data_IF_166542905778
#
_entry.id   IF_166542905778
#
_cell.length_a   1.000
_cell.length_b   1.000
_cell.length_c   1.000
_cell.angle_alpha   90.00
_cell.angle_beta   90.00
_cell.angle_gamma   90.00
#
_symmetry.space_group_name_H-M   'P 1'
#
loop_
_entity.id
_entity.type
_entity.pdbx_description
1 polymer ?
#
# COMPACT_ATOMS: atom_id res chain seq x y z
N UNK A 1 -35.20 5.22 -6.46
CA UNK A 1 -34.60 4.82 -4.80
C UNK A 1 -32.95 4.98 -5.18
N UNK A 2 -31.99 5.52 -5.59
CA UNK A 2 -30.31 5.39 -5.60
C UNK A 2 -29.93 4.60 -4.20
N UNK A 3 -29.56 3.26 -4.04
CA UNK A 3 -28.77 2.80 -2.97
C UNK A 3 -27.66 4.16 -2.69
N UNK A 4 -27.46 3.49 -1.15
CA UNK A 4 -26.17 4.32 -0.72
C UNK A 4 -24.53 3.41 -1.61
N UNK A 5 -24.84 3.50 -2.31
CA UNK A 5 -23.39 2.69 -2.90
C UNK A 5 -22.07 3.33 -2.52
N UNK A 6 -21.71 4.65 -1.90
CA UNK A 6 -20.31 4.69 -1.96
C UNK A 6 -19.93 4.39 -0.30
N UNK A 7 -20.95 3.81 0.27
CA UNK A 7 -20.35 3.92 1.43
C UNK A 7 -19.62 2.76 2.57
N UNK A 8 -20.06 1.44 1.42
CA UNK A 8 -19.76 0.29 1.15
C UNK A 8 -18.33 -0.24 2.01
N UNK A 9 -17.66 0.46 0.75
CA UNK A 9 -16.25 -0.33 0.92
C UNK A 9 -15.49 0.45 1.87
N UNK A 10 -15.96 1.79 2.36
CA UNK A 10 -15.51 2.23 3.46
C UNK A 10 -15.78 1.38 4.81
N UNK A 11 -17.18 0.75 5.37
CA UNK A 11 -17.52 0.35 6.07
C UNK A 11 -16.33 -1.12 6.10
N UNK A 12 -16.46 -1.82 5.13
CA UNK A 12 -15.91 -2.75 5.36
C UNK A 12 -14.59 -2.98 5.33
N UNK A 13 -13.56 -1.76 4.93
CA UNK A 13 -12.34 -1.41 5.10
C UNK A 13 -11.90 -0.95 6.20
N UNK A 14 -12.76 0.16 7.43
CA UNK A 14 -12.69 0.20 8.46
C UNK A 14 -12.72 -0.88 9.58
N UNK A 15 -13.99 -2.12 9.31
CA UNK A 15 -14.34 -3.31 9.92
C UNK A 15 -13.17 -4.30 9.95
N UNK A 16 -12.28 -4.56 8.68
CA UNK A 16 -10.76 -5.04 8.71
C UNK A 16 -10.01 -4.50 9.30
N UNK A 17 -9.76 -2.78 9.12
CA UNK A 17 -8.77 -2.20 9.94
C UNK A 17 -9.25 -2.76 11.60
N UNK A 18 -10.37 -2.62 11.78
CA UNK A 18 -10.40 -2.69 13.59
C UNK A 18 -10.35 -4.04 14.40
N UNK A 19 -10.69 -4.71 12.92
CA UNK A 19 -10.78 -6.55 13.10
C UNK A 19 -8.70 -7.22 13.35
N UNK A 20 -8.13 -6.49 12.61
CA UNK A 20 -6.62 -6.31 12.84
C UNK A 20 -6.50 -6.12 13.77
N UNK A 21 -6.62 -4.89 14.10
CA UNK A 21 -6.05 -3.90 15.51
C UNK A 21 -5.92 -5.04 16.51
N UNK A 22 -7.43 -5.27 16.31
CA UNK A 22 -8.05 -6.09 17.79
C UNK A 22 -7.05 -7.59 17.68
N UNK A 23 -7.34 -8.07 16.88
CA UNK A 23 -6.10 -9.56 16.68
C UNK A 23 -5.30 -9.60 17.11
N UNK A 24 -4.68 -8.29 17.04
CA UNK A 24 -3.04 -7.81 17.73
C UNK A 24 -2.43 -7.69 18.35
N UNK A 25 -3.79 -6.90 18.87
CA UNK A 25 -3.72 -6.80 20.56
C UNK A 25 -3.63 -7.89 21.54
N UNK A 26 -4.66 -8.91 20.74
CA UNK A 26 -4.63 -10.26 21.44
C UNK A 26 -3.95 -10.85 21.37
N UNK A 27 -3.07 -11.11 19.71
CA UNK A 27 -1.58 -12.02 19.53
C UNK A 27 -0.50 -11.57 20.71
N UNK A 28 -0.42 -10.14 20.95
CA UNK A 28 0.92 -9.55 21.91
C UNK A 28 -0.10 -10.14 23.10
N UNK A 29 -1.28 -10.39 23.64
CA UNK A 29 -1.36 -10.83 25.06
C UNK A 29 -1.03 -12.59 24.97
N UNK A 30 -1.35 -13.29 24.34
CA UNK A 30 -0.89 -14.67 23.98
C UNK A 30 0.84 -14.57 24.46
N UNK A 31 1.69 -13.76 23.46
CA UNK A 31 2.86 -13.43 23.51
C UNK A 31 3.41 -13.45 24.89
N UNK A 32 2.85 -12.54 25.88
CA UNK A 32 2.99 -12.37 27.19
C UNK A 32 2.68 -13.76 27.99
N UNK A 33 1.77 -13.85 27.83
CA UNK A 33 1.11 -15.73 28.15
C UNK A 33 2.01 -16.72 27.92
N UNK A 34 2.72 -16.97 27.05
CA UNK A 34 3.12 -17.59 26.76
C UNK A 34 4.89 -17.79 27.24
N UNK A 35 5.37 -15.85 27.36
CA UNK A 35 6.87 -15.99 27.93
C UNK A 35 6.88 -16.10 29.46
N UNK A 36 6.08 -16.00 29.88
CA UNK A 36 5.43 -16.15 31.51
C UNK A 36 5.39 -17.51 31.90
N UNK A 37 5.41 -18.34 30.61
CA UNK A 37 5.05 -19.84 31.10
C UNK A 37 6.15 -20.58 30.56
N UNK A 38 7.21 -20.08 29.93
CA UNK A 38 8.71 -20.89 29.43
C UNK A 38 9.71 -20.48 29.90
N UNK A 39 9.64 -19.36 30.80
CA UNK A 39 10.52 -19.88 32.13
C UNK A 39 11.32 -21.29 32.68
N UNK A 40 10.13 -22.13 32.79
CA UNK A 40 10.81 -23.27 32.55
C UNK A 40 11.25 -24.88 31.86
N UNK A 41 11.46 -24.16 30.74
CA UNK A 41 12.85 -24.59 29.83
C UNK A 41 11.87 -25.85 28.49
N UNK A 42 10.72 -25.55 28.57
CA UNK A 42 10.01 -25.83 27.36
C UNK A 42 10.03 -24.96 25.57
N UNK A 43 9.65 -26.10 24.86
CA UNK A 43 9.91 -24.93 23.17
C UNK A 43 8.50 -24.19 23.45
N UNK A 44 8.85 -22.62 22.96
CA UNK A 44 7.33 -22.20 23.09
C UNK A 44 6.37 -22.14 21.66
N UNK A 45 5.16 -22.06 21.89
CA UNK A 45 4.21 -21.86 20.86
C UNK A 45 4.56 -21.28 20.09
N UNK A 46 3.76 -21.66 18.63
CA UNK A 46 4.26 -20.54 17.54
C UNK A 46 2.94 -20.07 17.73
N UNK A 47 1.62 -20.45 18.03
CA UNK A 47 0.43 -19.69 17.67
C UNK A 47 -0.22 -18.42 17.88
N UNK A 48 0.53 -17.83 18.81
CA UNK A 48 0.76 -16.64 19.31
C UNK A 48 1.29 -15.24 18.35
N UNK A 49 2.07 -15.93 17.38
CA UNK A 49 2.92 -15.00 16.63
C UNK A 49 2.12 -15.76 15.07
N UNK A 50 1.45 -16.43 14.77
CA UNK A 50 0.29 -17.54 14.06
C UNK A 50 -0.55 -15.80 13.55
N UNK A 51 -1.13 -15.57 15.40
CA UNK A 51 -2.26 -14.65 15.44
C UNK A 51 -1.97 -13.46 14.88
N UNK A 52 -0.35 -12.58 15.35
CA UNK A 52 -0.36 -11.53 14.59
C UNK A 52 -0.10 -11.52 13.37
N UNK A 53 0.62 -12.31 12.85
CA UNK A 53 0.57 -12.48 11.34
C UNK A 53 -0.71 -12.11 10.74
N UNK A 54 -1.78 -13.16 11.02
CA UNK A 54 -2.93 -13.11 10.54
C UNK A 54 -4.15 -11.81 11.02
N UNK A 55 -3.60 -11.00 12.22
CA UNK A 55 -4.12 -9.53 12.11
C UNK A 55 -3.63 -8.80 11.27
N UNK A 56 -1.63 -8.86 11.25
CA UNK A 56 -1.59 -8.12 9.87
C UNK A 56 -2.19 -8.56 8.47
N UNK A 57 -2.52 -9.51 8.26
CA UNK A 57 -2.97 -9.73 6.72
C UNK A 57 -4.60 -9.33 6.80
N UNK A 58 -5.19 -9.05 7.56
CA UNK A 58 -6.79 -8.55 7.90
C UNK A 58 -6.55 -7.29 7.99
N UNK A 59 -6.02 -6.60 8.62
CA UNK A 59 -5.19 -5.53 9.01
C UNK A 59 -5.25 -4.61 7.73
N UNK A 60 -4.47 -4.84 7.07
CA UNK A 60 -3.90 -4.49 5.67
C UNK A 60 -4.83 -4.81 4.44
N UNK A 61 -5.04 -6.17 4.15
CA UNK A 61 -5.55 -6.51 3.19
C UNK A 61 -7.09 -5.83 3.07
N UNK A 62 -7.54 -6.16 4.27
CA UNK A 62 -9.04 -6.07 4.02
C UNK A 62 -9.38 -4.42 3.25
N UNK A 63 -8.34 -3.36 4.39
CA UNK A 63 -8.73 -1.82 3.47
C UNK A 63 -8.16 -1.96 1.96
N UNK A 64 -7.16 -2.76 1.62
CA UNK A 64 -6.60 -2.87 0.05
C UNK A 64 -7.86 -3.35 -0.82
N UNK A 65 -8.64 -4.40 -0.24
CA UNK A 65 -9.25 -4.95 -1.17
C UNK A 65 -10.39 -4.09 -0.96
N UNK A 66 -10.96 -3.01 -0.21
CA UNK A 66 -11.69 -1.98 -0.25
C UNK A 66 -11.58 -0.90 -0.79
N UNK A 67 -10.43 -0.12 -1.27
CA UNK A 67 -9.75 0.82 -2.28
C UNK A 67 -10.16 0.09 -3.79
N UNK A 68 -9.50 -1.33 -3.74
CA UNK A 68 -9.79 -1.85 -4.94
C UNK A 68 -11.50 -2.00 -5.48
N UNK A 69 -12.08 -2.06 -4.54
CA UNK A 69 -13.67 -2.01 -4.42
C UNK A 69 -14.19 -0.67 -5.05
N UNK A 70 -13.82 -0.02 -4.43
CA UNK A 70 -13.88 1.48 -4.53
C UNK A 70 -13.83 2.18 -6.05
N UNK A 71 -12.48 1.71 -6.27
CA UNK A 71 -11.79 1.86 -7.84
C UNK A 71 -13.06 1.34 -8.71
N UNK A 72 -13.29 0.07 -8.33
CA UNK A 72 -13.98 -1.20 -9.99
C UNK A 72 -15.57 -0.09 -9.35
N UNK A 73 -16.08 0.49 -8.64
CA UNK A 73 -17.47 1.16 -8.42
C UNK A 73 -17.49 2.38 -9.15
N UNK A 74 -16.72 3.26 -9.61
CA UNK A 74 -16.32 3.97 -10.19
C UNK A 74 -15.94 3.92 -11.77
N UNK A 75 -14.69 3.06 -11.96
CA UNK A 75 -14.01 2.83 -13.20
C UNK A 75 -14.69 1.02 -13.71
N UNK A 76 -15.51 1.39 -14.87
CA UNK A 76 -16.16 -0.04 -14.49
C UNK A 76 -14.79 -0.48 -16.31
N UNK A 77 -14.41 -1.80 -15.28
CA UNK A 77 -13.83 -2.93 -16.68
C UNK A 77 -14.33 -3.64 -17.18
N UNK A 78 -16.09 -4.09 -17.08
CA UNK A 78 -16.88 -5.03 -17.33
C UNK A 78 -16.54 -5.38 -18.94
N UNK A 79 -16.46 -4.39 -19.89
CA UNK A 79 -16.21 -4.57 -21.27
C UNK A 79 -14.44 -4.29 -21.64
N UNK A 80 -14.07 -4.14 -20.81
CA UNK A 80 -12.23 -4.10 -20.86
C UNK A 80 -11.87 -5.48 -21.06
N UNK A 81 -11.16 -5.87 -22.19
CA UNK A 81 -10.73 -7.21 -22.74
C UNK A 81 -9.15 -7.26 -21.74
N UNK A 82 -8.66 -8.72 -21.60
CA UNK A 82 -7.73 -8.40 -20.91
C UNK A 82 -7.73 -8.29 -18.81
N UNK A 83 -8.63 -7.53 -18.61
CA UNK A 83 -8.81 -7.42 -17.25
C UNK A 83 -8.01 -8.84 -16.36
N UNK A 84 -8.43 -9.56 -16.46
CA UNK A 84 -7.55 -10.77 -16.38
C UNK A 84 -6.09 -10.62 -15.64
N UNK A 85 -5.44 -10.78 -16.76
CA UNK A 85 -4.87 -10.79 -17.38
C UNK A 85 -3.61 -9.91 -16.43
N UNK A 86 -4.37 -8.23 -16.74
CA UNK A 86 -3.76 -7.60 -15.99
C UNK A 86 -3.85 -7.18 -14.12
N UNK A 87 -4.91 -8.42 -13.63
CA UNK A 87 -4.69 -8.65 -12.21
C UNK A 87 -3.53 -9.86 -12.14
N UNK A 88 -3.44 -10.68 -12.94
CA UNK A 88 -2.61 -11.42 -12.90
C UNK A 88 -1.04 -10.76 -13.05
N UNK A 89 -0.79 -10.16 -13.87
CA UNK A 89 0.08 -9.23 -14.15
C UNK A 89 0.63 -8.61 -12.99
N UNK A 90 -0.24 -7.57 -12.84
CA UNK A 90 -0.23 -6.74 -11.45
C UNK A 90 0.21 -7.61 -10.15
N UNK A 91 -0.13 -8.57 -10.01
CA UNK A 91 0.09 -9.39 -8.91
C UNK A 91 1.58 -9.97 -9.14
N UNK A 92 1.99 -10.21 -9.82
CA UNK A 92 3.39 -10.85 -10.41
C UNK A 92 4.42 -9.70 -10.31
N UNK A 93 3.87 -8.32 -10.81
CA UNK A 93 4.84 -7.29 -10.62
C UNK A 93 5.36 -6.72 -9.14
N UNK A 94 3.72 -6.79 -8.91
CA UNK A 94 3.70 -6.21 -7.37
C UNK A 94 5.35 -6.94 -6.12
N UNK A 95 5.02 -8.65 -6.52
CA UNK A 95 5.67 -9.25 -6.03
C UNK A 95 7.55 -8.65 -6.50
N UNK A 96 7.66 -8.83 -7.51
CA UNK A 96 8.85 -8.01 -8.50
C UNK A 96 9.27 -6.51 -7.69
N UNK A 97 8.81 -6.31 -7.57
CA UNK A 97 8.51 -4.55 -7.20
C UNK A 97 9.03 -4.54 -5.83
N UNK A 98 8.65 -4.92 -4.87
CA UNK A 98 8.79 -5.54 -3.78
C UNK A 98 10.15 -5.87 -3.18
N UNK A 99 10.35 -7.31 -4.53
CA UNK A 99 12.08 -7.82 -4.29
C UNK A 99 12.98 -6.71 -4.81
N UNK A 100 12.70 -6.12 -5.88
CA UNK A 100 13.60 -5.06 -6.04
C UNK A 100 13.71 -4.39 -5.83
N UNK A 101 12.88 -3.27 -4.29
CA UNK A 101 12.41 -1.83 -3.80
C UNK A 101 13.32 -2.64 -2.33
N UNK A 102 13.05 -3.90 -1.70
CA UNK A 102 14.06 -4.10 -0.74
C UNK A 102 15.27 -4.10 -1.45
N UNK A 103 16.02 -4.77 -2.19
CA UNK A 103 17.46 -4.85 -2.60
C UNK A 103 17.72 -3.25 -2.88
N UNK A 104 17.28 -2.27 -3.13
CA UNK A 104 17.82 -1.32 -3.49
C UNK A 104 17.90 -0.23 -2.49
N UNK A 105 16.54 -0.27 -1.58
CA UNK A 105 16.38 0.68 -0.76
C UNK A 105 17.54 0.75 0.19
N UNK A 106 18.20 -0.40 0.86
CA UNK A 106 19.59 -0.02 1.66
C UNK A 106 20.51 0.57 0.90
N UNK A 107 21.45 0.40 -0.41
CA UNK A 107 21.79 1.06 -1.07
C UNK A 107 21.32 2.79 -1.55
N UNK A 108 19.88 2.61 -1.38
CA UNK A 108 19.51 4.14 -1.89
C UNK A 108 19.26 5.18 -0.64
N UNK A 109 19.48 4.24 0.56
CA UNK A 109 19.11 5.67 1.96
C UNK A 109 20.95 5.84 1.78
N UNK A 110 21.86 5.50 1.31
CA UNK A 110 23.28 5.95 1.43
C UNK A 110 23.47 7.16 0.89
N UNK A 111 22.52 7.42 -0.12
CA UNK A 111 22.77 8.56 -1.00
C UNK A 111 22.78 9.79 -0.19
N UNK A 112 22.92 11.29 -0.49
CA UNK A 112 22.70 12.33 -0.11
C UNK A 112 21.21 12.80 -0.14
N UNK A 113 20.60 12.89 0.70
CA UNK A 113 19.24 13.27 0.96
C UNK A 113 18.56 11.93 1.88
N UNK A 114 19.30 11.01 2.06
CA UNK A 114 19.09 9.70 2.99
C UNK A 114 17.83 9.00 2.91
N UNK A 115 16.78 9.38 3.64
CA UNK A 115 15.46 8.29 3.94
C UNK A 115 14.50 8.99 2.84
N UNK A 116 14.82 10.36 1.81
CA UNK A 116 13.27 10.26 0.66
C UNK A 116 13.54 9.57 -0.60
N UNK A 117 14.85 8.80 -0.48
CA UNK A 117 15.38 7.56 -1.54
C UNK A 117 14.47 6.59 -1.70
N UNK A 118 14.64 5.83 -0.84
CA UNK A 118 13.28 4.85 -0.65
C UNK A 118 12.03 5.06 -1.44
N UNK A 119 11.16 5.90 -0.94
CA UNK A 119 10.19 6.04 -1.21
C UNK A 119 10.51 6.20 -2.75
N UNK A 120 11.10 7.03 -3.36
CA UNK A 120 11.63 7.15 -4.92
C UNK A 120 11.67 5.83 -5.65
N UNK A 121 13.08 5.25 -5.41
CA UNK A 121 13.12 3.50 -5.63
C UNK A 121 11.94 3.02 -5.63
N UNK A 122 10.67 2.91 -4.80
CA UNK A 122 9.38 1.94 -5.05
C UNK A 122 8.67 2.23 -5.67
N UNK A 123 8.54 3.66 -5.40
CA UNK A 123 7.14 4.77 -6.95
C UNK A 123 8.07 4.36 -8.00
N UNK A 124 9.30 4.19 -8.70
CA UNK A 124 9.97 3.90 -9.93
C UNK A 124 9.70 2.62 -10.30
N UNK A 125 10.11 1.57 -9.34
CA UNK A 125 9.75 0.25 -9.70
C UNK A 125 7.91 -0.21 -9.70
N UNK A 126 6.82 0.68 -8.96
CA UNK A 126 5.92 0.11 -9.10
C UNK A 126 5.38 0.74 -10.25
N UNK A 127 5.64 1.59 -10.26
CA UNK A 127 5.21 2.41 -12.04
C UNK A 127 6.06 1.69 -13.15
N UNK A 128 7.59 0.94 -13.16
CA UNK A 128 7.83 0.33 -14.20
C UNK A 128 7.10 -0.39 -15.58
N UNK A 129 6.94 -1.22 -14.94
CA UNK A 129 6.37 -2.11 -15.97
C UNK A 129 5.01 -1.37 -16.66
N UNK A 130 4.03 -0.66 -15.63
CA UNK A 130 3.12 0.15 -16.74
C UNK A 130 3.58 0.78 -17.34
N UNK A 131 4.66 1.71 -17.29
CA UNK A 131 5.19 2.51 -18.54
C UNK A 131 5.97 1.39 -19.54
N UNK A 132 6.43 0.33 -18.96
CA UNK A 132 6.56 -0.25 -20.46
C UNK A 132 5.89 -0.79 -21.21
N UNK A 133 4.99 -1.51 -20.43
CA UNK A 133 3.34 -1.88 -21.37
C UNK A 133 2.70 -1.04 -22.07
N UNK A 134 2.56 0.17 -21.46
CA UNK A 134 2.40 1.65 -21.86
C UNK A 134 2.90 1.67 -23.61
N UNK A 135 4.30 1.86 -23.77
CA UNK A 135 5.65 1.87 -24.98
C UNK A 135 5.20 1.05 -25.60
N UNK A 136 5.09 -0.49 -25.32
CA UNK A 136 5.54 -1.70 -25.95
C UNK A 136 4.20 -2.34 -26.80
N UNK A 137 2.72 -2.45 -25.70
CA UNK A 137 1.21 -3.28 -26.06
C UNK A 137 0.32 -2.36 -26.55
N UNK A 138 -0.30 -1.91 -27.32
CA UNK A 138 -1.56 -1.62 -27.88
C UNK A 138 -2.70 -1.89 -26.87
N UNK A 139 -2.86 -3.29 -26.20
CA UNK A 139 -3.24 -3.54 -25.59
C UNK A 139 -3.38 -2.64 -23.90
N UNK A 140 -2.76 -2.38 -23.62
CA UNK A 140 -2.48 -1.78 -22.18
C UNK A 140 -2.28 0.19 -22.49
N UNK A 141 -2.49 0.53 -23.85
CA UNK A 141 -2.65 1.59 -23.80
C UNK A 141 -4.10 1.87 -23.09
N UNK A 142 -4.69 1.63 -22.58
CA UNK A 142 -6.34 1.73 -22.32
C UNK A 142 -5.85 2.17 -21.09
N UNK A 143 -6.40 3.59 -20.67
CA UNK A 143 -5.99 3.96 -19.26
C UNK A 143 -6.85 3.44 -18.27
N UNK A 144 -8.10 3.03 -18.51
CA UNK A 144 -8.55 1.74 -17.28
C UNK A 144 -7.71 0.53 -17.13
N UNK A 145 -7.28 -0.29 -18.42
CA UNK A 145 -6.41 -1.16 -18.07
C UNK A 145 -5.27 -0.97 -17.48
N UNK A 146 -4.77 -0.14 -17.42
CA UNK A 146 -3.27 0.77 -16.98
C UNK A 146 -3.68 0.96 -15.63
N UNK A 147 -4.30 1.88 -15.03
CA UNK A 147 -5.01 1.76 -13.92
C UNK A 147 -5.17 1.12 -12.75
N UNK A 148 -5.97 -0.03 -13.49
CA UNK A 148 -6.02 -1.04 -13.07
C UNK A 148 -4.82 -1.95 -12.61
N UNK A 149 -4.21 -2.20 -13.49
CA UNK A 149 -2.78 -3.02 -13.29
C UNK A 149 -2.17 -2.44 -12.46
N UNK A 150 -1.83 -1.52 -12.25
CA UNK A 150 -1.61 -0.25 -11.24
C UNK A 150 -1.46 -0.07 -9.87
N UNK A 151 -2.83 -0.34 -9.72
CA UNK A 151 -3.61 -0.41 -8.58
C UNK A 151 -3.33 -1.55 -8.18
N UNK A 152 -3.55 -2.72 -8.75
CA UNK A 152 -2.99 -4.60 -8.15
C UNK A 152 -1.69 -4.19 -7.55
N UNK A 153 -0.83 -3.90 -8.82
CA UNK A 153 0.68 -4.00 -8.50
C UNK A 153 1.19 -3.33 -7.20
N UNK A 154 0.35 -1.90 -7.03
CA UNK A 154 0.54 -1.19 -5.55
C UNK A 154 -0.01 -1.56 -4.20
N UNK A 155 -1.10 -2.27 -4.80
CA UNK A 155 -1.82 -2.90 -3.44
C UNK A 155 -0.78 -4.17 -2.75
N UNK A 156 -0.73 -4.89 -4.00
CA UNK A 156 0.45 -6.26 -3.29
C UNK A 156 1.00 -5.86 -3.13
N UNK A 157 2.44 -4.79 -3.47
CA UNK A 157 3.59 -4.20 -2.91
C UNK A 157 3.08 -3.95 -1.37
N UNK A 158 2.02 -3.16 -1.38
CA UNK A 158 2.14 -2.41 -0.08
C UNK A 158 1.69 -3.54 0.96
N UNK A 159 0.67 -4.86 0.64
CA UNK A 159 0.48 -5.76 1.36
C UNK A 159 1.41 -6.73 1.67
N UNK A 160 2.76 -7.01 0.72
CA UNK A 160 3.95 -7.63 1.31
C UNK A 160 4.53 -7.48 1.87
N UNK A 161 4.91 -5.87 1.90
CA UNK A 161 5.55 -5.00 2.59
C UNK A 161 5.28 -4.79 4.19
N UNK A 162 3.81 -4.14 3.99
CA UNK A 162 3.19 -4.34 5.69
C UNK A 162 3.90 -5.79 6.06
N UNK A 163 2.95 -6.64 5.61
CA UNK A 163 3.10 -8.11 6.46
C UNK A 163 4.47 -8.23 6.59
N UNK A 164 5.64 -8.05 5.64
CA UNK A 164 7.01 -8.16 6.04
C UNK A 164 7.41 -7.68 6.80
N UNK A 165 7.03 -6.25 7.69
CA UNK A 165 7.48 -5.57 8.58
C UNK A 165 6.81 -6.43 9.85
N UNK A 166 5.84 -6.44 9.82
CA UNK A 166 4.93 -7.07 10.82
C UNK A 166 5.85 -8.38 11.54
N UNK A 167 6.03 -9.05 10.27
CA UNK A 167 6.98 -10.51 10.68
C UNK A 167 8.65 -9.82 10.96
N UNK A 168 9.39 -9.33 10.72
CA UNK A 168 10.27 -8.49 10.92
C UNK A 168 10.27 -7.93 12.43
N UNK A 169 8.96 -7.55 12.82
CA UNK A 169 8.97 -6.98 14.33
C UNK A 169 8.79 -8.12 15.41
N UNK A 170 8.74 -9.45 14.52
CA UNK A 170 8.05 -10.76 15.71
C UNK A 170 8.71 -11.82 15.68
N UNK A 171 9.62 -11.60 14.50
CA UNK A 171 11.22 -12.79 14.56
C UNK A 171 12.08 -12.93 15.45
N UNK A 172 12.29 -11.39 16.21
CA UNK A 172 13.14 -11.66 17.30
C UNK A 172 12.49 -12.91 18.30
N UNK A 173 11.23 -12.66 18.44
CA UNK A 173 10.80 -13.84 19.43
C UNK A 173 10.63 -14.82 18.40
N UNK A 174 10.29 -15.09 17.79
CA UNK A 174 10.67 -16.48 17.12
C UNK A 174 11.85 -17.27 17.48
N UNK A 175 12.69 -16.67 17.26
CA UNK A 175 14.24 -16.58 17.59
C UNK A 175 14.47 -17.09 18.94
N UNK A 176 13.55 -17.06 19.96
CA UNK A 176 13.72 -17.07 21.18
C UNK A 176 14.12 -15.78 22.11
N UNK A 177 13.82 -14.81 21.76
CA UNK A 177 13.81 -13.38 22.31
C UNK A 177 12.90 -13.24 23.14
N UNK A 178 12.73 -12.49 24.11
CA UNK A 178 12.08 -12.03 25.02
C UNK A 178 10.55 -11.27 24.54
N UNK A 179 9.64 -11.27 24.97
CA UNK A 179 8.16 -10.97 24.20
C UNK A 179 8.61 -9.43 24.90
N UNK A 180 8.18 -7.98 24.60
CA UNK A 180 8.19 -7.31 25.06
C UNK A 180 7.49 -6.87 26.34
N UNK A 181 7.51 -5.98 27.35
CA UNK A 181 7.12 -6.04 28.27
C UNK A 181 5.32 -5.19 27.99
N UNK A 182 5.34 -4.92 26.68
CA UNK A 182 3.55 -4.25 26.23
C UNK A 182 3.64 -4.96 25.06
N UNK A 183 3.80 -6.18 24.96
CA UNK A 183 3.41 -6.61 23.52
C UNK A 183 1.95 -6.64 22.93
N UNK A 184 0.56 -6.28 24.05
CA UNK A 184 -0.55 -6.43 23.51
C UNK A 184 -0.49 -4.98 23.14
N UNK A 185 -0.11 -4.10 23.18
CA UNK A 185 -0.09 -2.73 23.22
C UNK A 185 0.89 -2.45 21.40
N UNK A 186 1.75 -3.35 21.54
CA UNK A 186 3.02 -2.90 20.50
C UNK A 186 2.54 -3.61 19.43
N UNK A 187 2.37 -4.45 19.28
CA UNK A 187 1.59 -5.40 18.16
C UNK A 187 -0.06 -5.23 17.85
N UNK A 188 -0.22 -4.55 18.88
CA UNK A 188 -1.68 -3.42 18.07
C UNK A 188 -1.28 -2.26 17.19
N UNK A 189 -0.22 -1.65 18.12
CA UNK A 189 -0.18 -0.52 16.99
C UNK A 189 0.81 -0.54 15.70
N UNK A 190 1.74 -1.77 15.78
CA UNK A 190 2.27 -1.98 14.39
C UNK A 190 1.30 -2.24 13.67
N UNK A 191 0.24 -3.10 13.80
CA UNK A 191 -0.56 -3.44 12.49
C UNK A 191 -1.74 -2.38 12.56
N UNK A 192 -2.13 -1.64 13.28
CA UNK A 192 -2.66 -0.41 13.54
C UNK A 192 -1.85 0.73 12.20
N UNK A 193 -0.34 0.92 12.29
CA UNK A 193 0.41 2.09 11.42
C UNK A 193 0.58 1.50 10.10
N UNK A 194 0.85 -0.13 10.35
CA UNK A 194 0.64 -0.80 9.02
C UNK A 194 -0.42 -0.47 7.75
N UNK A 195 -1.42 -0.77 8.32
CA UNK A 195 -2.86 -0.74 8.11
C UNK A 195 -3.40 0.21 7.30
N UNK A 196 -2.21 1.36 8.15
CA UNK A 196 -2.59 3.22 7.45
C UNK A 196 -1.44 3.46 6.48
N UNK A 197 -0.18 3.09 6.58
CA UNK A 197 0.87 3.22 5.66
C UNK A 197 0.55 2.82 4.41
N UNK A 198 -0.16 1.30 4.46
CA UNK A 198 -0.02 0.52 3.71
C UNK A 198 -1.13 0.87 2.62
N UNK A 199 -2.19 1.23 2.76
CA UNK A 199 -2.89 1.52 2.11
C UNK A 199 -2.45 3.13 1.31
N UNK A 200 -1.72 3.71 1.49
CA UNK A 200 -0.84 4.87 1.05
C UNK A 200 -0.05 4.60 -0.57
N UNK A 201 -0.01 3.18 -0.51
CA UNK A 201 0.78 2.28 -1.69
C UNK A 201 -0.42 2.79 -3.06
N UNK A 202 -1.36 2.36 -3.01
CA UNK A 202 -2.48 2.09 -4.35
C UNK A 202 -2.94 3.24 -4.55
N UNK A 203 -3.15 4.25 -3.74
CA UNK A 203 -4.04 6.16 -3.42
C UNK A 203 -2.75 7.19 -4.28
N UNK A 204 -1.10 6.64 -3.95
CA UNK A 204 -0.54 7.33 -4.69
C UNK A 204 -0.04 7.16 -6.21
N UNK A 205 0.49 5.88 -6.51
CA UNK A 205 0.65 5.22 -7.76
C UNK A 205 -0.21 4.95 -8.62
N UNK A 206 -1.50 5.23 -7.86
CA UNK A 206 -2.56 5.16 -9.21
C UNK A 206 -2.99 6.63 -9.44
N UNK A 207 -3.11 7.61 -8.83
CA UNK A 207 -3.47 8.85 -9.17
C UNK A 207 -2.01 9.63 -10.19
N UNK A 208 -1.21 9.17 -9.77
CA UNK A 208 0.14 9.03 -10.86
C UNK A 208 0.04 8.46 -12.37
N UNK A 209 -0.29 6.93 -11.95
CA UNK A 209 -0.81 6.78 -13.81
C UNK A 209 -1.93 6.71 -14.13
N UNK A 210 -2.85 7.72 -13.68
CA UNK A 210 -4.12 7.94 -14.51
C UNK A 210 -3.75 9.35 -15.13
N UNK A 211 -2.72 10.29 -14.28
CA UNK A 211 -2.29 11.09 -15.19
C UNK A 211 -1.63 10.96 -16.33
N UNK A 212 -0.28 10.00 -16.03
CA UNK A 212 0.58 9.15 -17.09
C UNK A 212 -0.39 8.83 -18.62
N UNK A 213 -1.25 8.07 -17.94
CA UNK A 213 -1.78 7.39 -19.29
C UNK A 213 -2.98 8.64 -19.64
N UNK A 214 -3.72 9.23 -19.49
CA UNK A 214 -4.42 10.43 -20.14
C UNK A 214 -3.72 11.14 -20.72
N UNK A 215 -2.26 11.73 -20.15
CA UNK A 215 -1.27 12.72 -21.50
C UNK A 215 -1.00 11.99 -22.27
N UNK A 216 -0.46 10.60 -22.01
CA UNK A 216 -0.17 10.00 -23.17
C UNK A 216 -1.16 9.37 -24.00
N UNK A 217 -2.16 9.79 -24.07
CA UNK A 217 -3.66 9.54 -24.74
C UNK A 217 -4.17 10.62 -25.83
N UNK A 218 -3.72 11.88 -24.73
CA UNK A 218 -4.65 13.18 -25.29
C UNK A 218 -3.87 14.08 -26.14
N UNK A 219 -2.08 13.81 -25.26
CA UNK A 219 -1.32 14.86 -25.55
C UNK A 219 -0.01 14.75 -26.46
N UNK A 220 0.32 15.65 -27.27
CA UNK A 220 1.70 15.37 -28.08
C UNK A 220 2.92 14.56 -27.09
N UNK A 221 3.52 14.24 -27.94
CA UNK A 221 4.15 12.91 -27.07
C UNK A 221 5.39 13.85 -26.11
N UNK A 222 6.19 14.86 -26.59
CA UNK A 222 6.76 16.37 -25.60
C UNK A 222 5.85 16.04 -24.12
N UNK A 223 4.71 16.74 -24.70
CA UNK A 223 3.68 17.13 -23.02
C UNK A 223 2.84 16.47 -22.66
N UNK A 224 2.99 15.11 -23.33
CA UNK A 224 2.95 13.76 -22.57
C UNK A 224 3.85 13.46 -21.69
N UNK A 225 5.59 13.15 -22.26
CA UNK A 225 6.83 12.99 -21.51
C UNK A 225 6.65 14.38 -20.08
N UNK A 226 6.69 15.71 -20.89
CA UNK A 226 6.85 16.25 -19.44
C UNK A 226 5.78 16.09 -17.93
N UNK A 227 4.28 15.75 -18.36
CA UNK A 227 3.28 15.87 -17.64
C UNK A 227 3.47 14.20 -17.06
N UNK A 228 3.93 13.44 -17.76
CA UNK A 228 3.90 11.72 -17.03
C UNK A 228 5.31 12.06 -16.03
N UNK A 229 6.55 12.63 -16.45
CA UNK A 229 7.45 13.11 -15.69
C UNK A 229 6.94 13.72 -14.38
N UNK A 230 6.35 15.25 -14.51
CA UNK A 230 5.60 15.48 -13.34
C UNK A 230 4.89 14.83 -12.40
N UNK A 231 4.18 13.63 -12.82
CA UNK A 231 3.06 12.78 -12.53
C UNK A 231 4.18 12.04 -11.40
N UNK A 232 4.86 11.42 -12.00
CA UNK A 232 5.86 10.17 -11.24
C UNK A 232 6.79 11.28 -10.51
N UNK A 233 7.17 11.92 -10.48
CA UNK A 233 8.17 12.84 -9.18
C UNK A 233 7.02 13.64 -8.37
N UNK A 234 5.68 13.43 -8.69
CA UNK A 234 4.86 14.20 -7.60
C UNK A 234 4.46 12.65 -7.19
N UNK A 235 4.46 11.87 -7.53
CA UNK A 235 3.83 10.34 -6.50
C UNK A 235 5.15 10.32 -5.89
N UNK A 236 6.32 10.27 -6.20
CA UNK A 236 7.57 10.14 -5.38
C UNK A 236 7.82 10.62 -3.75
N UNK A 237 7.46 12.30 -4.29
CA UNK A 237 7.37 12.80 -3.40
C UNK A 237 6.40 13.11 -2.58
N UNK A 238 5.17 13.04 -2.87
CA UNK A 238 4.19 12.47 -2.10
C UNK A 238 4.70 11.39 -0.84
N UNK A 239 5.37 9.90 -1.61
CA UNK A 239 5.61 9.03 -1.02
C UNK A 239 6.54 9.20 0.34
N UNK A 240 7.57 10.09 -0.34
CA UNK A 240 8.95 10.38 0.51
C UNK A 240 8.42 11.31 1.72
N UNK A 241 7.39 11.99 1.58
CA UNK A 241 6.49 12.59 2.92
C UNK A 241 5.76 11.80 3.49
N UNK A 242 6.00 10.16 3.48
CA UNK A 242 5.26 9.31 4.11
C UNK A 242 5.84 9.02 4.70
N UNK A 243 7.14 8.58 4.46
CA UNK A 243 8.24 7.80 4.97
C UNK A 243 8.92 8.73 6.08
N UNK A 244 9.07 10.11 5.67
CA UNK A 244 9.45 11.26 6.68
C UNK A 244 8.45 11.22 7.97
N UNK A 245 7.50 10.96 7.89
CA UNK A 245 6.80 11.14 8.73
C UNK A 245 6.12 9.75 9.79
N UNK A 246 6.32 8.51 8.86
CA UNK A 246 6.70 7.34 9.56
C UNK A 246 7.76 6.90 10.33
N UNK A 247 8.94 7.26 9.72
CA UNK A 247 10.62 6.91 10.03
C UNK A 247 11.06 8.07 9.96
N UNK A 248 11.00 9.54 10.36
CA UNK A 248 11.41 10.34 10.14
C UNK A 248 11.49 11.12 11.44
N UNK A 249 11.87 12.66 11.60
CA UNK A 249 11.89 13.55 13.17
C UNK A 249 10.78 13.36 13.91
N UNK A 250 9.32 13.26 13.23
CA UNK A 250 8.16 13.49 13.72
C UNK A 250 7.78 12.07 14.77
N UNK A 251 8.26 10.82 14.03
CA UNK A 251 8.19 9.54 15.13
C UNK A 251 8.83 9.60 15.93
N UNK A 252 10.15 10.10 16.41
CA UNK A 252 11.12 10.60 16.70
C UNK A 252 10.79 11.39 18.03
N UNK A 253 9.99 12.26 17.81
CA UNK A 253 9.51 13.26 18.58
C UNK A 253 8.07 12.50 19.73
N UNK A 254 7.14 12.37 18.95
CA UNK A 254 6.10 11.87 19.20
C UNK A 254 5.71 9.72 18.48
N UNK A 255 5.34 9.39 18.82
CA UNK A 255 4.65 7.87 18.11
C UNK A 255 2.91 8.27 18.16
N UNK A 256 2.02 8.61 18.86
CA UNK A 256 0.99 8.80 18.83
C UNK A 256 0.53 10.11 17.68
N UNK A 257 1.70 11.37 17.90
CA UNK A 257 1.81 12.57 16.84
C UNK A 257 2.00 11.99 15.36
N UNK A 258 2.89 11.12 15.06
CA UNK A 258 3.46 10.57 13.66
C UNK A 258 2.22 9.72 13.45
N UNK A 259 1.45 8.89 14.56
CA UNK A 259 0.23 8.07 13.69
C UNK A 259 -1.29 8.88 13.63
N UNK A 260 -1.33 10.01 14.43
CA UNK A 260 -2.46 10.94 13.95
C UNK A 260 -2.10 11.58 12.37
N UNK A 261 -0.99 12.68 12.53
CA UNK A 261 -0.06 12.76 11.19
C UNK A 261 -0.67 12.12 9.76
N UNK A 262 -0.04 10.70 9.89
CA UNK A 262 -0.23 9.46 9.02
C UNK A 262 -1.70 8.99 8.56
N UNK A 263 -2.61 9.17 9.64
CA UNK A 263 -4.05 8.84 9.81
C UNK A 263 -4.43 10.44 8.10
N UNK A 264 -4.13 11.89 9.00
CA UNK A 264 -4.52 13.08 7.97
C UNK A 264 -3.92 13.17 7.01
N UNK A 265 -2.81 12.59 6.47
CA UNK A 265 -1.86 12.01 5.15
C UNK A 265 -2.58 11.52 4.44
N UNK A 266 -2.88 10.01 4.70
CA UNK A 266 -3.81 9.60 4.08
C UNK A 266 -4.86 9.76 3.26
N UNK A 267 -5.92 11.10 4.39
CA UNK A 267 -7.17 10.99 4.23
C UNK A 267 -6.55 12.17 2.96
N UNK A 268 -5.83 13.17 3.41
CA UNK A 268 -5.49 14.47 2.27
C UNK A 268 -4.77 13.85 0.76
N UNK A 269 -4.14 12.57 0.67
CA UNK A 269 -3.86 11.78 -0.72
C UNK A 269 -5.16 10.94 -0.91
N UNK A 270 -6.24 10.66 -0.56
CA UNK A 270 -7.13 10.10 -1.00
C UNK A 270 -7.95 11.21 -1.58
N UNK A 271 -8.21 12.98 -0.47
CA UNK A 271 -9.40 12.69 -0.86
C UNK A 271 -8.52 14.36 -2.45
N UNK A 272 -7.66 14.30 -2.31
CA UNK A 272 -6.77 15.77 -3.13
C UNK A 272 -6.26 14.95 -4.11
N UNK A 273 -6.00 13.75 -4.08
CA UNK A 273 -4.69 13.19 -5.10
C UNK A 273 -5.40 12.21 -5.43
N UNK A 274 -5.65 11.02 -5.18
CA UNK A 274 -6.17 9.63 -5.66
C UNK A 274 -7.91 10.11 -6.11
N UNK A 275 -8.67 10.45 -5.57
CA UNK A 275 -10.31 10.28 -5.82
C UNK A 275 -10.49 11.32 -6.96
N UNK A 276 -9.32 12.65 -6.96
CA UNK A 276 -10.05 13.36 -7.92
C UNK A 276 -9.42 12.74 -9.84
N UNK A 277 -8.15 11.74 -9.36
CA UNK A 277 -7.72 11.21 -10.69
C UNK A 277 -8.91 10.14 -10.93
N UNK A 278 -9.42 9.68 -10.14
CA UNK A 278 -10.27 8.37 -10.04
C UNK A 278 -11.12 8.88 -10.96
N UNK A 279 -11.70 10.16 -10.20
CA UNK A 279 -13.02 10.70 -11.05
C UNK A 279 -12.95 11.44 -12.81
N UNK A 280 -11.63 11.76 -13.13
CA UNK A 280 -11.25 11.96 -14.48
C UNK A 280 -11.34 10.82 -15.16
N UNK A 281 -10.56 9.43 -14.63
CA UNK A 281 -10.82 8.38 -15.46
C UNK A 281 -12.15 7.91 -15.60
N UNK A 282 -12.95 8.04 -14.72
CA UNK A 282 -14.34 8.00 -14.74
C UNK A 282 -15.07 9.01 -15.68
N UNK A 283 -14.85 9.55 -15.97
CA UNK A 283 -15.16 10.79 -17.16
C UNK A 283 -14.52 10.37 -18.80
N UNK A 284 -13.64 9.58 -18.76
CA UNK A 284 -13.40 9.53 -19.83
C UNK A 284 -14.07 8.24 -21.01
N UNK A 285 -14.70 8.51 -21.42
CA UNK A 285 -15.84 7.92 -22.50
C UNK A 285 -15.05 7.30 -23.16
N UNK A 286 -13.73 7.35 -23.76
CA UNK A 286 -13.39 7.23 -25.07
C UNK A 286 -12.85 6.00 -25.46
N UNK A 287 -12.93 5.18 -24.64
CA UNK A 287 -13.13 3.31 -24.38
C UNK A 287 -14.28 2.34 -24.68
N UNK A 288 -15.18 3.40 -25.28
CA UNK A 288 -16.96 2.93 -25.58
C UNK A 288 -17.05 2.58 -26.54
N UNK A 289 -15.74 2.60 -27.95
CA UNK A 289 -16.33 2.42 -28.73
C UNK A 289 -15.67 0.54 -29.71
#
# INVERSE_FOLDING_TARGET
MSRPRGTVPLIVGLGGAAAGVLLGRWGGSLLLTVDRAASGGDDRPTYPLLVVVVAAIIGIGVPLVAIAWYFRQKVSLADTPHRRQALWIGLAWGTIAMLLAGVLNGPATMLPGGAIWPGLVEEFVKLLLPVVLLLSARTYRSPRLGAWLVLVAAAWLGFLEGVSYIITAVDPILDGGPAPSDAPFVMMMDVLIRTIVEVSHPLITVGAAIVIWLAAKSLPAWRAFGIGLLAYVGAAAIHGLNDAVINGPVRDWSVPASIVLEAVYVVAVFAFWFRPQVLRLQRDRTDAR
#
